data_IF_374786784648
#
_entry.id   IF_374786784648
#
_cell.length_a   1.000
_cell.length_b   1.000
_cell.length_c   1.000
_cell.angle_alpha   90.00
_cell.angle_beta   90.00
_cell.angle_gamma   90.00
#
_symmetry.space_group_name_H-M   'P 1'
#
loop_
_entity.id
_entity.type
_entity.pdbx_description
1 polymer ?
#
# COMPACT_ATOMS: atom_id res chain seq x y z
N UNK A 1 -10.91 1.65 2.36
CA UNK A 1 -10.55 0.66 1.26
C UNK A 1 -10.46 -0.80 1.79
N UNK A 2 -10.36 -1.16 3.37
CA UNK A 2 -10.17 -2.49 3.48
C UNK A 2 -11.59 -3.23 3.04
N UNK A 3 -12.60 -2.58 3.36
CA UNK A 3 -13.56 -3.33 3.05
C UNK A 3 -14.27 -3.63 1.89
N UNK A 4 -13.62 -2.58 0.52
CA UNK A 4 -13.92 -2.43 -0.80
C UNK A 4 -12.91 -3.47 -1.18
N UNK A 5 -11.65 -3.61 -0.78
CA UNK A 5 -11.24 -5.03 -0.88
C UNK A 5 -11.55 -6.27 -0.70
N UNK A 6 -12.35 -6.42 0.54
CA UNK A 6 -12.93 -7.50 0.54
C UNK A 6 -14.21 -7.82 -0.05
N UNK A 7 -14.88 -6.92 -0.37
CA UNK A 7 -16.27 -7.10 -1.48
C UNK A 7 -15.64 -7.78 -2.82
N UNK A 8 -14.36 -7.95 -3.22
CA UNK A 8 -13.70 -8.92 -4.30
C UNK A 8 -14.23 -8.23 -5.57
N UNK A 9 -14.22 -7.17 -5.49
CA UNK A 9 -14.14 -6.72 -6.99
C UNK A 9 -13.04 -6.48 -7.91
N UNK A 10 -12.76 -6.35 -9.12
CA UNK A 10 -11.54 -6.56 -9.21
C UNK A 10 -10.89 -4.93 -9.58
N UNK A 11 -9.86 -4.71 -9.22
CA UNK A 11 -9.28 -3.30 -8.94
C UNK A 11 -7.82 -3.79 -9.45
N UNK A 12 -7.09 -2.65 -9.78
CA UNK A 12 -5.54 -2.57 -10.00
C UNK A 12 -4.67 -3.00 -8.36
N UNK A 13 -5.40 -2.63 -7.88
CA UNK A 13 -4.55 -2.45 -6.43
C UNK A 13 -4.52 -1.61 -5.71
N UNK A 14 -4.97 -1.79 -4.19
CA UNK A 14 -5.18 -0.89 -3.20
C UNK A 14 -3.41 -0.50 -2.36
N UNK A 15 -3.15 0.26 -2.07
CA UNK A 15 -2.27 0.45 -0.84
C UNK A 15 -2.80 1.36 -0.07
N UNK A 16 -2.86 0.65 1.21
CA UNK A 16 -3.15 1.28 2.75
C UNK A 16 -1.82 1.79 3.45
N UNK A 17 -1.53 3.21 3.56
CA UNK A 17 -0.49 3.56 4.31
C UNK A 17 -0.97 4.06 5.83
N UNK A 18 -0.13 4.19 6.82
CA UNK A 18 -0.14 4.94 7.95
C UNK A 18 0.40 6.32 7.60
N UNK A 19 -0.37 7.47 8.19
CA UNK A 19 0.03 8.60 8.33
C UNK A 19 1.73 8.73 8.29
N UNK A 20 2.35 9.36 7.44
CA UNK A 20 3.81 9.69 7.96
C UNK A 20 4.09 11.08 7.85
N UNK A 21 4.57 12.01 8.46
CA UNK A 21 5.18 13.29 7.70
C UNK A 21 6.15 13.82 7.26
N UNK A 22 6.94 12.35 7.10
CA UNK A 22 7.82 12.18 6.39
C UNK A 22 7.20 11.75 5.25
N UNK A 23 6.76 12.84 3.93
CA UNK A 23 6.07 12.14 2.65
C UNK A 23 7.18 12.07 1.69
N UNK A 24 8.90 11.88 1.71
CA UNK A 24 9.68 11.49 1.01
C UNK A 24 9.94 9.76 1.26
N UNK A 25 9.87 9.79 2.30
CA UNK A 25 10.33 8.56 3.28
C UNK A 25 8.79 7.98 2.83
N UNK A 26 7.35 7.52 2.90
CA UNK A 26 6.92 7.54 2.65
C UNK A 26 6.43 7.23 1.45
N UNK A 27 6.65 7.62 0.57
CA UNK A 27 6.74 7.53 -1.32
C UNK A 27 7.75 6.52 -1.66
N UNK A 28 8.86 6.20 -0.82
CA UNK A 28 10.54 5.56 -0.73
C UNK A 28 9.40 4.40 -0.39
N UNK A 29 8.88 3.94 0.72
CA UNK A 29 8.73 2.89 0.97
C UNK A 29 7.54 1.78 0.36
N UNK A 30 6.58 3.05 -0.19
CA UNK A 30 5.45 2.43 -0.89
C UNK A 30 5.94 2.36 -2.41
N UNK A 31 7.32 2.96 -2.81
CA UNK A 31 7.91 2.15 -4.09
C UNK A 31 8.37 1.32 -3.67
N UNK A 32 8.99 0.93 -3.04
CA UNK A 32 9.65 -0.37 -2.42
C UNK A 32 8.78 -1.65 -2.52
N UNK A 33 7.58 -1.27 -2.01
CA UNK A 33 6.59 -2.13 -1.25
C UNK A 33 5.89 -2.85 -2.97
N UNK A 34 5.88 -1.74 -3.84
CA UNK A 34 5.27 -2.11 -5.19
C UNK A 34 6.04 -2.90 -5.53
N UNK A 35 7.29 -2.36 -6.04
CA UNK A 35 8.26 -3.07 -6.64
C UNK A 35 8.12 -4.87 -5.97
N UNK A 36 8.27 -4.86 -4.89
CA UNK A 36 8.27 -6.28 -4.30
C UNK A 36 6.82 -6.97 -4.16
N UNK A 37 5.82 -6.27 -4.75
CA UNK A 37 4.76 -7.34 -4.97
C UNK A 37 4.70 -7.47 -6.56
N UNK A 38 5.29 -7.21 -7.13
CA UNK A 38 5.12 -7.65 -8.84
C UNK A 38 3.74 -7.04 -9.49
N UNK A 39 2.99 -7.45 -9.61
CA UNK A 39 1.69 -7.34 -9.85
C UNK A 39 0.54 -6.82 -8.84
N UNK A 40 0.20 -6.19 -8.73
CA UNK A 40 -0.46 -5.47 -7.45
C UNK A 40 -2.08 -5.82 -7.77
N UNK A 41 -2.59 -6.04 -9.11
CA UNK A 41 -3.88 -6.31 -8.91
C UNK A 41 -4.44 -7.50 -8.22
N UNK A 42 -5.51 -7.11 -7.94
CA UNK A 42 -6.36 -7.65 -6.69
C UNK A 42 -5.50 -7.68 -5.43
N UNK A 43 -4.47 -6.78 -5.39
CA UNK A 43 -3.63 -7.14 -3.40
C UNK A 43 -4.45 -5.88 -3.02
N UNK A 44 -4.04 -6.02 -1.37
CA UNK A 44 -4.07 -4.54 -0.65
C UNK A 44 -2.97 -4.72 0.07
N UNK A 45 -2.08 -4.20 -0.49
CA UNK A 45 -0.69 -3.71 0.38
C UNK A 45 -0.73 -2.80 1.05
N UNK A 46 -0.23 -2.89 2.86
CA UNK A 46 0.21 -1.81 3.76
C UNK A 46 1.61 -1.62 3.81
N UNK A 47 1.38 -0.41 4.09
CA UNK A 47 3.09 0.60 4.21
C UNK A 47 2.54 0.99 5.44
N UNK A 48 3.13 0.28 6.35
CA UNK A 48 3.02 1.38 7.67
C UNK A 48 4.74 2.25 8.16
N UNK A 49 4.17 3.15 8.82
CA UNK A 49 5.03 4.14 9.64
C UNK A 49 6.10 3.28 10.44
N UNK A 50 7.73 3.42 10.36
CA UNK A 50 8.62 2.79 10.68
C UNK A 50 8.38 3.26 12.85
N UNK A 51 8.55 2.02 13.24
CA UNK A 51 8.90 2.32 15.14
C UNK A 51 9.86 3.62 15.10
N UNK A 52 9.40 4.61 16.07
CA UNK A 52 10.76 5.38 16.46
C UNK A 52 11.63 5.27 17.31
#
# INVERSE_FOLDING_TARGET
FRNLHHAGHAHSGLVLCTADADFAALGARIAAALAGAGDPSGQLIRVTRPPA
#
